data_IF_574759698752
#
_entry.id   IF_574759698752
#
_cell.length_a   1.000
_cell.length_b   1.000
_cell.length_c   1.000
_cell.angle_alpha   90.00
_cell.angle_beta   90.00
_cell.angle_gamma   90.00
#
_symmetry.space_group_name_H-M   'P 1'
#
loop_
_entity.id
_entity.type
_entity.pdbx_description
1 polymer ?
#
# COMPACT_ATOMS: atom_id res chain seq x y z
N UNK A 1 -26.80 0.38 4.24
CA UNK A 1 -26.30 1.76 4.64
C UNK A 1 -24.61 1.40 3.96
N UNK A 2 -25.05 2.47 3.38
CA UNK A 2 -23.28 2.62 2.28
C UNK A 2 -22.16 3.35 3.28
N UNK A 3 -21.16 2.33 3.36
CA UNK A 3 -19.95 2.57 4.12
C UNK A 3 -19.17 3.87 3.43
N UNK A 4 -19.29 4.84 4.00
CA UNK A 4 -18.67 6.18 3.42
C UNK A 4 -17.10 5.95 2.86
N UNK A 5 -16.95 6.86 1.85
CA UNK A 5 -15.22 5.98 1.09
C UNK A 5 -14.50 6.48 2.40
N UNK A 6 -14.16 6.61 3.68
CA UNK A 6 -13.34 6.83 4.33
C UNK A 6 -13.45 5.56 5.44
N UNK A 7 -14.50 4.94 5.77
CA UNK A 7 -14.94 3.97 6.32
C UNK A 7 -14.35 2.81 5.28
N UNK A 8 -14.57 2.59 4.35
CA UNK A 8 -13.26 1.61 3.58
C UNK A 8 -12.33 1.74 3.25
N UNK A 9 -11.36 2.78 3.04
CA UNK A 9 -10.54 2.98 3.19
C UNK A 9 -9.66 2.97 4.56
N UNK A 10 -10.37 2.64 6.40
CA UNK A 10 -9.93 2.33 7.29
C UNK A 10 -9.79 1.47 7.42
N UNK A 11 -10.86 0.11 6.95
CA UNK A 11 -10.94 -1.33 7.02
C UNK A 11 -9.79 -1.53 6.27
N UNK A 12 -9.47 -1.01 4.67
CA UNK A 12 -8.04 -1.69 4.01
C UNK A 12 -6.80 -1.15 4.82
N UNK A 13 -7.05 0.10 5.61
CA UNK A 13 -5.98 0.67 6.02
C UNK A 13 -5.44 -0.60 6.99
N UNK A 14 -6.04 -0.61 7.91
CA UNK A 14 -5.57 -1.20 9.22
C UNK A 14 -6.52 -3.20 9.18
N UNK A 15 -6.07 -3.97 8.51
CA UNK A 15 -6.90 -4.91 8.80
C UNK A 15 -7.06 -5.55 9.67
N UNK A 16 -7.81 -5.71 10.59
CA UNK A 16 -7.83 -6.78 11.67
C UNK A 16 -8.51 -8.17 11.65
N UNK A 17 -9.72 -8.20 10.71
CA UNK A 17 -10.25 -9.44 10.15
C UNK A 17 -9.77 -9.57 8.86
N UNK A 18 -10.65 -10.66 8.45
CA UNK A 18 -10.67 -11.41 7.33
C UNK A 18 -11.65 -10.58 6.34
N UNK A 19 -11.52 -9.56 5.12
CA UNK A 19 -12.39 -9.20 4.40
C UNK A 19 -12.68 -9.88 3.16
N UNK A 20 -14.32 -10.26 3.07
CA UNK A 20 -14.49 -11.04 1.84
C UNK A 20 -15.06 -9.87 0.65
N UNK A 21 -14.96 -9.40 -0.49
CA UNK A 21 -15.37 -8.94 -1.32
C UNK A 21 -15.96 -9.38 -3.05
N UNK A 22 -16.71 -9.22 -3.30
CA UNK A 22 -16.52 -9.12 -4.83
C UNK A 22 -15.64 -8.54 -5.82
N UNK A 23 -14.81 -9.30 -6.55
CA UNK A 23 -13.64 -8.84 -7.47
C UNK A 23 -14.03 -7.72 -8.24
N UNK A 24 -15.41 -7.02 -8.35
CA UNK A 24 -15.71 -6.42 -8.90
C UNK A 24 -15.96 -5.23 -8.49
N UNK A 25 -16.41 -5.11 -7.31
CA UNK A 25 -16.86 -4.18 -5.96
C UNK A 25 -14.71 -3.94 -5.57
N UNK A 26 -14.23 -4.76 -4.92
CA UNK A 26 -13.11 -4.27 -5.43
C UNK A 26 -12.00 -3.86 -6.01
N UNK A 27 -11.95 -4.06 -7.45
CA UNK A 27 -11.39 -3.22 -8.51
C UNK A 27 -12.01 -1.28 -8.60
N UNK A 28 -13.10 -1.66 -8.89
CA UNK A 28 -13.75 -0.57 -9.71
C UNK A 28 -14.39 0.77 -7.81
N UNK A 29 -14.34 -0.44 -6.85
CA UNK A 29 -14.98 0.74 -5.42
C UNK A 29 -13.64 1.07 -4.15
N UNK A 30 -13.39 -0.15 -4.16
CA UNK A 30 -12.18 -0.31 -3.00
C UNK A 30 -10.91 -0.03 -3.03
N UNK A 31 -10.27 -0.89 -3.84
CA UNK A 31 -8.96 -0.85 -4.13
C UNK A 31 -8.04 0.71 -4.86
N UNK A 32 -8.98 1.24 -5.86
CA UNK A 32 -8.60 2.96 -6.12
C UNK A 32 -8.58 3.49 -4.83
N UNK A 33 -9.14 3.25 -3.82
CA UNK A 33 -9.16 4.45 -2.64
C UNK A 33 -7.97 4.17 -1.75
N UNK A 34 -7.12 2.74 -1.74
CA UNK A 34 -6.07 2.79 -1.24
C UNK A 34 -4.87 2.25 -1.49
N UNK A 35 -4.58 2.64 -3.15
CA UNK A 35 -3.81 2.04 -4.22
C UNK A 35 -2.56 2.87 -3.78
N UNK A 36 -2.79 4.41 -3.39
CA UNK A 36 -1.83 4.80 -3.05
C UNK A 36 -0.71 4.80 -1.61
N UNK A 37 -1.53 3.82 -0.95
CA UNK A 37 -1.13 3.26 0.70
C UNK A 37 -0.27 2.32 0.45
N UNK A 38 -0.47 1.37 -0.72
CA UNK A 38 0.26 -0.22 -1.15
C UNK A 38 0.84 -0.21 -1.77
N UNK A 39 1.94 -0.95 -1.96
CA UNK A 39 2.82 -1.16 -2.84
C UNK A 39 3.18 -3.20 -3.17
N UNK A 40 3.07 -3.63 -4.28
CA UNK A 40 3.16 -4.87 -4.50
C UNK A 40 4.83 -5.14 -4.14
N UNK A 41 4.79 -5.88 -3.12
CA UNK A 41 5.91 -6.64 -2.63
C UNK A 41 6.23 -7.87 -3.11
N UNK A 42 4.68 -8.71 -3.28
CA UNK A 42 5.22 -10.22 -4.04
C UNK A 42 3.99 -10.67 -4.16
N UNK A 43 3.98 -11.75 -5.45
CA UNK A 43 2.59 -12.10 -6.19
C UNK A 43 2.93 -13.49 -6.69
N UNK A 44 1.73 -14.28 -6.95
CA UNK A 44 2.15 -15.62 -7.05
C UNK A 44 0.74 -16.10 -7.93
N UNK A 45 0.93 -17.26 -9.11
CA UNK A 45 -0.64 -17.52 -9.54
C UNK A 45 -0.34 -19.26 -9.54
N UNK A 46 -1.42 -19.65 -8.70
CA UNK A 46 -1.67 -20.72 -8.60
C UNK A 46 -2.37 -21.49 -9.97
N UNK A 47 -2.23 -23.01 -10.10
CA UNK A 47 -2.57 -23.30 -11.37
C UNK A 47 -4.10 -23.76 -11.66
N UNK A 48 -5.00 -23.27 -10.58
CA UNK A 48 -6.31 -23.16 -10.52
C UNK A 48 -6.91 -21.64 -10.84
N UNK A 49 -5.85 -21.12 -11.89
CA UNK A 49 -6.39 -19.71 -12.29
C UNK A 49 -6.22 -18.82 -10.99
N UNK A 50 -6.60 -19.01 -9.70
CA UNK A 50 -6.14 -18.37 -8.63
C UNK A 50 -5.10 -17.48 -8.58
N UNK A 51 -5.16 -16.71 -7.71
CA UNK A 51 -3.47 -15.72 -7.60
C UNK A 51 -3.45 -14.86 -6.13
N UNK A 52 -2.60 -14.74 -5.61
CA UNK A 52 -2.31 -14.01 -4.41
C UNK A 52 -1.72 -12.85 -4.78
N UNK A 53 -1.66 -11.99 -4.11
CA UNK A 53 -0.56 -10.57 -4.34
C UNK A 53 -0.23 -10.05 -2.62
N UNK A 54 0.69 -9.98 -1.98
CA UNK A 54 1.16 -9.38 -1.24
C UNK A 54 1.68 -7.62 -1.33
N UNK A 55 0.82 -6.92 -0.41
CA UNK A 55 1.25 -5.55 -0.89
C UNK A 55 1.94 -5.51 0.54
N UNK A 56 3.38 -4.39 0.66
CA UNK A 56 3.24 -4.32 1.45
C UNK A 56 3.33 -1.78 1.41
N UNK A 57 3.43 -1.46 3.10
CA UNK A 57 3.04 -0.28 2.88
C UNK A 57 3.80 0.65 1.99
N UNK A 58 3.69 1.55 1.09
CA UNK A 58 4.55 2.58 0.54
C UNK A 58 5.86 3.45 1.54
N UNK A 59 5.30 3.31 2.48
CA UNK A 59 6.85 3.91 4.24
C UNK A 59 7.57 3.09 4.71
N UNK A 60 7.27 1.40 3.82
CA UNK A 60 8.38 0.43 3.63
C UNK A 60 9.40 0.48 2.75
N UNK A 61 10.37 1.19 3.18
CA UNK A 61 11.56 1.65 2.43
C UNK A 61 12.36 0.54 2.46
N UNK A 62 12.37 -0.75 1.52
CA UNK A 62 13.41 -0.90 1.88
C UNK A 62 15.29 -0.83 1.83
N UNK A 63 14.88 0.52 1.49
CA UNK A 63 16.38 0.77 0.46
C UNK A 63 16.87 2.19 1.59
N UNK A 64 17.66 2.58 2.21
CA UNK A 64 18.04 3.81 2.52
C UNK A 64 18.19 4.67 1.30
N UNK A 65 18.02 6.16 1.51
CA UNK A 65 18.47 6.81 0.33
C UNK A 65 20.37 7.12 0.47
N UNK A 66 20.81 7.08 -0.77
CA UNK A 66 21.89 7.72 -0.90
C UNK A 66 22.01 8.65 0.05
N UNK A 67 23.27 8.59 0.76
CA UNK A 67 23.96 10.04 1.34
C UNK A 67 24.51 10.55 -0.21
N UNK A 68 24.74 12.15 0.63
CA UNK A 68 24.87 13.24 -0.37
C UNK A 68 26.44 13.18 -0.40
N UNK A 69 27.16 12.98 -1.89
CA UNK A 69 28.45 13.57 -1.98
C UNK A 69 28.92 14.95 -2.00
N UNK A 70 29.76 15.18 -0.95
CA UNK A 70 30.32 16.60 -0.44
C UNK A 70 30.52 17.56 -1.73
N UNK A 71 31.22 16.45 -2.72
CA UNK A 71 32.10 17.59 -3.94
C UNK A 71 31.34 18.22 -4.79
N UNK A 72 30.31 18.48 -4.77
CA UNK A 72 28.96 18.89 -5.72
C UNK A 72 29.07 20.23 -5.22
N UNK A 73 29.24 21.59 -6.53
CA UNK A 73 28.77 22.98 -6.29
C UNK A 73 27.16 22.94 -5.90
N UNK A 74 26.84 23.91 -5.24
CA UNK A 74 25.20 24.06 -4.45
C UNK A 74 24.40 24.26 -5.56
N UNK A 75 25.09 25.83 -6.71
CA UNK A 75 24.07 26.06 -7.53
C UNK A 75 24.01 25.02 -8.34
N UNK A 76 24.04 24.00 -8.45
CA UNK A 76 24.21 22.93 -9.55
C UNK A 76 22.86 21.82 -9.05
N UNK A 77 22.87 21.80 -7.98
CA UNK A 77 22.01 20.65 -7.15
C UNK A 77 20.63 20.90 -6.97
N UNK A 78 19.75 19.85 -7.31
CA UNK A 78 18.33 19.83 -7.29
C UNK A 78 17.96 19.52 -5.35
N UNK A 79 17.22 19.66 -5.08
CA UNK A 79 16.67 19.92 -3.87
C UNK A 79 15.89 18.78 -3.76
N UNK A 80 16.00 18.06 -3.09
CA UNK A 80 15.07 16.21 -2.92
C UNK A 80 15.44 16.39 -1.26
N UNK A 81 13.87 15.70 -0.76
CA UNK A 81 14.04 15.11 0.59
C UNK A 81 14.19 13.90 1.06
N UNK A 82 15.11 13.52 1.50
CA UNK A 82 15.76 12.27 1.78
C UNK A 82 14.55 11.72 2.81
N UNK A 83 13.13 10.48 2.14
CA UNK A 83 12.46 9.92 2.95
C UNK A 83 13.31 8.58 4.01
N UNK A 84 12.95 8.91 5.05
CA UNK A 84 13.42 7.45 6.29
C UNK A 84 12.83 6.94 5.72
N UNK A 85 14.27 5.35 6.10
CA UNK A 85 13.79 3.96 5.57
C UNK A 85 13.08 3.50 6.43
N UNK A 86 12.20 2.34 6.53
CA UNK A 86 11.39 1.60 7.59
C UNK A 86 10.73 2.33 8.64
N UNK A 87 9.78 3.19 7.67
CA UNK A 87 9.28 3.51 9.03
C UNK A 87 7.36 2.49 9.37
N UNK A 88 7.47 2.09 8.04
CA UNK A 88 6.46 1.42 8.30
C UNK A 88 6.47 -0.26 7.89
N UNK A 89 5.46 -1.37 8.68
CA UNK A 89 6.42 -2.61 8.43
C UNK A 89 4.71 -3.16 7.67
N UNK A 90 3.56 -2.82 8.34
CA UNK A 90 2.22 -3.44 7.67
C UNK A 90 2.34 -3.89 6.30
N UNK A 91 2.14 -4.97 6.33
CA UNK A 91 1.97 -5.90 5.34
C UNK A 91 0.28 -6.43 4.63
N UNK A 92 -0.53 -6.58 3.62
CA UNK A 92 -1.58 -7.28 3.20
C UNK A 92 -1.30 -8.05 2.27
N UNK A 93 -2.43 -9.28 2.50
CA UNK A 93 -2.47 -10.20 1.35
C UNK A 93 -3.92 -10.13 0.74
N UNK A 94 -4.31 -10.13 -0.73
CA UNK A 94 -5.00 -10.15 -1.38
C UNK A 94 -4.84 -11.51 -2.44
N UNK A 95 -6.10 -12.37 -1.76
CA UNK A 95 -6.12 -13.62 -2.56
C UNK A 95 -7.04 -13.40 -3.53
N UNK A 96 -7.30 -13.11 -4.54
CA UNK A 96 -8.50 -13.59 -5.71
C UNK A 96 -8.36 -15.42 -5.77
N UNK A 97 -10.50 -15.11 -5.74
CA UNK A 97 -10.53 -16.78 -6.36
C UNK A 97 -11.55 -16.41 -7.12
N UNK A 98 -11.06 -17.71 -8.05
CA UNK A 98 -11.49 -16.99 -10.12
C UNK A 98 -12.21 -17.70 -9.99
N UNK A 99 -12.63 -18.95 -9.44
CA UNK A 99 -13.65 -19.70 -9.48
C UNK A 99 -15.64 -18.81 -8.95
N UNK A 100 -15.00 -18.30 -7.66
CA UNK A 100 -15.93 -18.01 -6.63
C UNK A 100 -15.95 -16.38 -6.99
N UNK A 101 -15.35 -15.40 -7.97
CA UNK A 101 -15.43 -14.30 -8.25
C UNK A 101 -15.47 -13.91 -6.88
N UNK A 102 -14.65 -13.72 -6.29
CA UNK A 102 -14.66 -13.10 -4.66
C UNK A 102 -12.65 -12.93 -4.52
N UNK A 103 -12.73 -11.64 -3.53
CA UNK A 103 -11.24 -11.36 -3.11
C UNK A 103 -11.20 -11.62 -1.68
N UNK A 104 -10.41 -11.89 -1.09
CA UNK A 104 -10.16 -12.28 0.40
C UNK A 104 -9.10 -11.30 0.69
N UNK A 105 -9.29 -10.29 1.89
CA UNK A 105 -8.29 -9.47 1.78
C UNK A 105 -8.27 -10.10 3.55
N UNK A 106 -6.35 -10.35 3.45
CA UNK A 106 -6.09 -10.80 4.85
C UNK A 106 -4.68 -9.84 5.67
N UNK A 107 -4.28 -9.78 6.60
CA UNK A 107 -3.68 -9.00 7.06
C UNK A 107 -2.41 -10.43 7.37
N UNK A 108 -1.07 -9.87 6.55
CA UNK A 108 -0.06 -10.90 6.33
C UNK A 108 0.92 -10.99 6.94
N UNK A 109 1.18 -12.59 7.87
CA UNK A 109 2.01 -13.07 8.93
C UNK A 109 1.87 -12.13 10.22
N UNK A 110 0.35 -11.59 11.01
CA UNK A 110 0.62 -10.51 11.73
C UNK A 110 1.35 -9.36 11.77
N UNK A 111 1.48 -8.99 10.56
CA UNK A 111 2.79 -7.73 10.24
C UNK A 111 1.54 -6.69 11.47
N UNK A 112 2.31 -5.76 12.13
CA UNK A 112 2.25 -4.75 12.84
C UNK A 112 0.59 -3.95 11.94
N UNK A 113 -0.03 -3.18 12.92
CA UNK A 113 -1.16 -2.16 11.59
C UNK A 113 0.60 -1.09 11.73
N UNK A 114 -0.52 0.07 10.81
CA UNK A 114 0.41 1.35 10.51
C UNK A 114 0.71 2.43 11.48
N UNK A 115 2.00 2.66 11.37
CA UNK A 115 2.56 3.34 12.47
C UNK A 115 2.41 5.27 11.79
N UNK A 116 1.49 5.35 11.02
CA UNK A 116 1.64 6.32 10.56
C UNK A 116 0.12 6.52 9.88
N UNK A 117 -0.61 8.10 9.97
CA UNK A 117 -2.05 7.99 9.13
C UNK A 117 -2.59 8.10 8.04
N UNK A 118 -3.50 7.67 7.58
CA UNK A 118 -3.88 7.84 6.21
C UNK A 118 -3.58 9.43 5.62
N UNK A 119 -3.65 10.43 5.98
CA UNK A 119 -3.86 11.71 5.79
C UNK A 119 -1.85 11.71 5.24
N UNK A 120 -1.00 11.45 5.97
CA UNK A 120 0.17 11.04 5.51
C UNK A 120 0.57 10.35 4.66
N UNK A 121 -0.03 9.02 3.98
CA UNK A 121 0.32 8.34 2.82
C UNK A 121 -0.27 9.07 1.67
N UNK A 122 -1.71 10.32 1.60
CA UNK A 122 -1.97 10.96 1.07
C UNK A 122 -1.15 12.18 0.13
N UNK A 123 -0.31 12.63 1.45
CA UNK A 123 0.74 13.94 1.41
C UNK A 123 1.84 13.33 0.64
N UNK A 124 2.00 11.45 0.48
CA UNK A 124 2.97 11.16 0.27
C UNK A 124 3.34 11.20 -1.39
N UNK A 125 1.78 11.24 -2.08
CA UNK A 125 1.82 11.39 -3.34
C UNK A 125 1.35 12.25 -4.12
N UNK A 126 1.20 13.74 -3.08
CA UNK A 126 1.36 15.27 -3.80
C UNK A 126 2.60 15.59 -4.15
N UNK A 127 3.21 15.15 -5.07
CA UNK A 127 4.54 15.74 -5.69
C UNK A 127 3.45 16.42 -6.93
N UNK A 128 2.35 17.31 -6.95
CA UNK A 128 1.99 17.90 -8.19
C UNK A 128 1.20 18.71 -7.65
N UNK A 129 1.50 20.02 -7.15
CA UNK A 129 0.96 21.66 -7.63
C UNK A 129 1.72 22.37 -6.59
N UNK A 130 3.36 22.48 -7.52
CA UNK A 130 3.15 23.53 -7.34
C UNK A 130 3.77 24.50 -8.91
#
# INVERSE_FOLDING_TARGET
MYSTSDEKRALLFNIKNTLEISEEEFDNSWWPLVSNVWTQFNSCKLNNADSWKVFTCRFTKHRESSTRKENIPIKKRRTTMIRPANICHAKTKVIRMTSKKLIQIKRYNNTPDHTHTLIESDRLKCSTYR
#
